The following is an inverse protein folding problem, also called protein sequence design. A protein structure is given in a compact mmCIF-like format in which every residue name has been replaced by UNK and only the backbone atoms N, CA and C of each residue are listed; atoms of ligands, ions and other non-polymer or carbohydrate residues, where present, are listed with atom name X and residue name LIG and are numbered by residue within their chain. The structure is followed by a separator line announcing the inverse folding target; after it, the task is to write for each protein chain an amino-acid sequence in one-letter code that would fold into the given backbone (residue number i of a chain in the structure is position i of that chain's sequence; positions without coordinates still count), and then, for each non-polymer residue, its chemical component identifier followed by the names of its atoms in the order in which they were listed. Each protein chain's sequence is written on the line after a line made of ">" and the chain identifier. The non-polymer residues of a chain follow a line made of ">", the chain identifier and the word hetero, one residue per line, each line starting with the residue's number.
data_IF_109031208728
#
_entry.id   IF_109031208728
#
_cell.length_a   1.000
_cell.length_b   1.000
_cell.length_c   1.000
_cell.angle_alpha   90.00
_cell.angle_beta   90.00
_cell.angle_gamma   90.00
#
_symmetry.space_group_name_H-M   'P 1'
#
loop_
_entity.id
_entity.type
_entity.pdbx_description
1 polymer ?
#
# COMPACT_ATOMS: atom_id res chain seq x y z
N UNK A 1 10.36 3.08 24.01
CA UNK A 1 9.65 2.13 24.70
C UNK A 1 8.91 1.41 24.85
N UNK A 2 8.70 -0.13 24.19
CA UNK A 2 7.48 -0.68 24.85
C UNK A 2 6.34 -0.38 26.04
N UNK A 3 5.12 -0.62 25.48
CA UNK A 3 4.36 -0.21 26.66
C UNK A 3 4.29 -1.32 27.51
N UNK A 4 4.34 -1.06 29.21
CA UNK A 4 4.23 -1.28 30.32
C UNK A 4 3.90 -2.86 30.38
N UNK A 5 2.55 -2.96 29.13
CA UNK A 5 1.82 -3.85 29.02
C UNK A 5 0.86 -4.10 27.48
N UNK A 6 0.69 -5.01 27.03
CA UNK A 6 0.27 -5.31 25.54
C UNK A 6 -0.96 -6.31 25.43
N UNK A 7 -1.80 -5.97 24.61
CA UNK A 7 -3.11 -6.38 24.27
C UNK A 7 -3.03 -6.99 22.90
N UNK A 8 -2.68 -8.44 22.50
CA UNK A 8 -2.92 -9.14 21.63
C UNK A 8 -4.67 -9.46 20.81
N UNK A 9 -5.14 -8.83 19.45
CA UNK A 9 -6.14 -9.74 19.43
C UNK A 9 -6.26 -10.83 18.16
N UNK A 10 -6.09 -11.89 18.21
CA UNK A 10 -6.12 -13.43 17.57
C UNK A 10 -7.53 -13.37 16.64
N UNK A 11 -7.37 -13.21 15.14
CA UNK A 11 -8.59 -13.36 14.76
C UNK A 11 -8.68 -15.02 13.66
N UNK A 12 -9.45 -15.32 13.85
CA UNK A 12 -9.22 -16.49 12.50
C UNK A 12 -10.52 -16.64 12.04
N UNK A 13 -10.74 -17.05 10.88
CA UNK A 13 -12.05 -17.33 9.94
C UNK A 13 -13.04 -16.17 10.47
N UNK A 14 -12.42 -14.94 10.18
CA UNK A 14 -13.97 -13.53 10.54
C UNK A 14 -14.66 -13.62 12.34
N UNK A 15 -13.81 -14.82 12.79
CA UNK A 15 -13.92 -14.80 14.15
C UNK A 15 -12.84 -14.33 15.13
N UNK A 16 -13.15 -13.54 16.41
CA UNK A 16 -12.28 -13.50 17.17
C UNK A 16 -11.90 -14.82 18.14
N UNK A 17 -10.92 -15.04 18.07
CA UNK A 17 -10.15 -16.56 18.45
C UNK A 17 -9.61 -16.04 19.98
N UNK A 18 -9.35 -15.46 20.42
CA UNK A 18 -8.84 -15.10 21.41
C UNK A 18 -8.07 -13.24 21.78
N UNK A 19 -8.25 -12.94 22.76
CA UNK A 19 -7.65 -11.84 23.56
C UNK A 19 -6.86 -12.07 24.55
N UNK A 20 -5.43 -11.91 24.19
CA UNK A 20 -4.73 -12.28 24.53
C UNK A 20 -4.22 -10.52 25.84
N UNK A 21 -3.90 -10.74 26.89
CA UNK A 21 -3.04 -9.62 27.85
C UNK A 21 -2.09 -10.31 28.33
N UNK A 22 -0.50 -9.84 28.16
CA UNK A 22 1.11 -9.82 28.21
C UNK A 22 1.08 -8.73 29.52
N UNK A 23 1.94 -8.62 30.19
CA UNK A 23 2.37 -7.96 31.54
C UNK A 23 1.42 -7.37 32.07
N UNK A 24 -0.03 -7.65 32.05
CA UNK A 24 -0.82 -6.47 32.75
C UNK A 24 -0.78 -6.75 33.98
N UNK A 25 -0.71 -5.72 34.94
CA UNK A 25 -0.82 -5.35 36.46
C UNK A 25 -1.62 -6.06 37.34
N UNK A 26 -0.90 -7.01 38.16
CA UNK A 26 -1.68 -7.86 38.85
C UNK A 26 -2.70 -7.24 39.92
N UNK A 27 -2.65 -6.25 40.47
CA UNK A 27 -3.30 -5.19 41.08
C UNK A 27 -4.17 -4.32 40.30
N UNK A 28 -4.34 -4.64 38.78
CA UNK A 28 -5.46 -4.08 38.22
C UNK A 28 -6.41 -4.85 36.95
N UNK A 29 -7.90 -4.56 37.41
CA UNK A 29 -8.76 -5.30 37.10
C UNK A 29 -8.42 -5.74 35.47
N UNK A 30 -8.85 -6.85 35.15
CA UNK A 30 -8.61 -6.97 33.61
C UNK A 30 -9.93 -6.31 32.74
N UNK A 31 -10.01 -5.85 31.46
CA UNK A 31 -10.51 -4.98 31.10
C UNK A 31 -12.08 -6.53 30.55
N UNK A 32 -13.29 -5.83 30.67
CA UNK A 32 -14.29 -6.85 29.76
C UNK A 32 -14.15 -5.96 28.01
N UNK A 33 -14.20 -7.00 27.76
CA UNK A 33 -14.16 -6.74 26.53
C UNK A 33 -15.58 -7.18 25.62
N UNK A 34 -16.01 -6.24 24.76
CA UNK A 34 -17.52 -6.42 23.90
C UNK A 34 -16.89 -6.60 22.57
N UNK A 35 -17.11 -7.43 21.96
CA UNK A 35 -16.76 -7.56 20.43
C UNK A 35 -18.59 -6.92 19.86
N UNK A 36 -18.69 -6.17 18.99
CA UNK A 36 -19.97 -6.05 17.80
C UNK A 36 -19.71 -7.05 16.67
N UNK A 37 -20.08 -7.57 16.23
CA UNK A 37 -20.52 -8.01 14.77
C UNK A 37 -21.09 -7.18 14.08
N UNK A 38 -21.57 -6.64 12.75
CA UNK A 38 -22.00 -6.38 11.88
C UNK A 38 -22.98 -6.88 11.59
N UNK A 39 -23.90 -7.81 11.89
CA UNK A 39 -24.95 -8.44 11.76
C UNK A 39 -25.82 -8.32 10.00
N UNK A 40 -25.24 -8.78 9.25
CA UNK A 40 -26.46 -8.29 8.02
C UNK A 40 -28.14 -8.26 8.10
N UNK A 41 -28.98 -8.53 7.88
CA UNK A 41 -30.51 -8.83 7.97
C UNK A 41 -31.17 -10.33 8.41
N UNK A 42 -29.97 -10.79 8.36
CA UNK A 42 -30.79 -12.35 8.65
C UNK A 42 -30.37 -13.00 10.01
N UNK A 43 -30.05 -11.74 11.24
CA UNK A 43 -29.71 -12.35 12.53
C UNK A 43 -30.64 -12.22 13.37
N UNK A 44 -31.28 -13.57 14.36
CA UNK A 44 -32.43 -13.39 15.25
C UNK A 44 -32.12 -12.25 16.08
N UNK A 45 -33.67 -12.16 16.28
CA UNK A 45 -33.54 -10.32 17.10
C UNK A 45 -33.33 -10.78 18.57
N UNK A 46 -33.44 -12.23 19.19
CA UNK A 46 -32.30 -12.79 20.68
C UNK A 46 -31.01 -12.28 20.29
N UNK A 47 -30.72 -12.22 19.31
CA UNK A 47 -28.95 -11.66 19.41
C UNK A 47 -28.38 -10.54 18.53
N UNK A 48 -29.80 -9.67 18.70
CA UNK A 48 -29.26 -8.30 18.40
C UNK A 48 -29.59 -7.12 19.71
N UNK A 49 -28.13 -6.73 19.86
CA UNK A 49 -27.56 -5.62 20.87
C UNK A 49 -28.63 -4.43 20.99
N UNK A 50 -29.69 -4.36 21.63
CA UNK A 50 -30.48 -2.98 21.46
C UNK A 50 -29.77 -1.79 22.78
N UNK A 51 -28.62 -0.91 22.54
CA UNK A 51 -27.99 -0.20 23.39
C UNK A 51 -29.57 1.42 23.35
N UNK A 52 -29.56 1.39 24.55
CA UNK A 52 -30.29 3.31 25.15
C UNK A 52 -29.83 4.32 24.03
N UNK A 53 -29.57 4.19 22.71
CA UNK A 53 -29.22 5.29 22.38
C UNK A 53 -30.66 6.22 21.84
N UNK A 54 -31.64 5.56 21.40
CA UNK A 54 -32.72 5.92 20.33
C UNK A 54 -32.39 5.86 19.20
N UNK A 55 -31.33 5.45 18.73
CA UNK A 55 -31.21 4.64 17.14
C UNK A 55 -31.39 3.27 17.49
N UNK A 56 -32.25 2.91 16.23
CA UNK A 56 -31.83 1.62 16.32
C UNK A 56 -30.68 0.66 15.44
N UNK A 57 -30.09 -0.02 16.68
CA UNK A 57 -28.67 -0.53 16.32
C UNK A 57 -29.27 -1.64 14.97
N UNK A 58 -29.94 -1.56 14.69
CA UNK A 58 -30.44 -2.84 13.42
C UNK A 58 -29.11 -3.71 12.82
N UNK A 59 -29.13 -5.08 13.45
CA UNK A 59 -28.30 -5.54 12.66
C UNK A 59 -26.94 -5.88 13.82
N UNK A 60 -26.77 -5.51 15.17
CA UNK A 60 -25.43 -5.83 16.02
C UNK A 60 -25.59 -6.64 17.04
N UNK A 61 -25.02 -8.10 16.66
CA UNK A 61 -25.08 -8.96 17.51
C UNK A 61 -23.22 -8.79 18.47
N UNK A 62 -23.74 -8.34 19.77
CA UNK A 62 -22.59 -8.25 20.53
C UNK A 62 -22.28 -9.52 21.36
N UNK A 63 -20.59 -9.82 21.99
CA UNK A 63 -20.48 -11.11 22.54
C UNK A 63 -19.49 -10.34 23.72
N UNK A 64 -19.44 -10.91 24.87
CA UNK A 64 -18.73 -10.38 25.43
C UNK A 64 -17.40 -11.34 25.50
N UNK A 65 -16.23 -11.29 25.40
CA UNK A 65 -14.76 -12.25 25.00
C UNK A 65 -13.74 -11.84 26.27
N UNK A 66 -13.60 -12.90 27.02
CA UNK A 66 -12.67 -13.38 27.88
C UNK A 66 -11.00 -13.19 27.69
N UNK A 67 -10.58 -12.29 28.08
CA UNK A 67 -9.31 -12.33 28.07
C UNK A 67 -8.49 -13.38 28.67
N UNK A 68 -7.70 -14.15 28.26
CA UNK A 68 -6.38 -14.86 28.54
C UNK A 68 -4.67 -13.78 28.74
N UNK A 69 -4.64 -14.29 30.32
CA UNK A 69 -3.19 -13.63 30.20
C UNK A 69 -1.81 -14.81 29.70
N UNK A 70 -1.23 -14.04 28.98
CA UNK A 70 -0.04 -14.54 28.34
C UNK A 70 1.18 -15.28 29.78
N UNK A 71 1.30 -16.19 29.50
CA UNK A 71 2.35 -16.61 30.20
C UNK A 71 3.20 -17.87 29.57
N UNK A 72 4.11 -18.62 30.36
CA UNK A 72 5.17 -19.45 29.82
C UNK A 72 3.99 -21.44 29.32
N UNK A 73 3.01 -21.32 29.44
CA UNK A 73 1.95 -22.37 28.30
C UNK A 73 1.18 -21.54 27.89
N UNK A 74 1.30 -20.16 27.35
CA UNK A 74 0.17 -19.73 26.22
C UNK A 74 0.91 -20.54 25.04
N UNK A 75 -0.45 -21.03 24.62
CA UNK A 75 -0.67 -21.29 22.87
C UNK A 75 -0.61 -20.14 22.28
N UNK A 76 -0.60 -18.97 22.39
CA UNK A 76 -0.82 -17.76 21.82
C UNK A 76 0.64 -17.01 21.74
N UNK A 77 1.12 -16.66 20.53
CA UNK A 77 1.91 -16.07 20.43
C UNK A 77 2.32 -14.47 21.71
N UNK A 78 3.02 -13.88 21.99
CA UNK A 78 3.63 -12.94 23.02
C UNK A 78 3.03 -11.57 22.49
N UNK A 79 2.25 -10.44 22.79
CA UNK A 79 1.62 -9.48 21.86
C UNK A 79 3.00 -8.40 21.67
N UNK A 80 3.87 -8.49 23.37
CA UNK A 80 5.18 -7.90 23.08
C UNK A 80 5.92 -7.68 22.09
N UNK A 81 6.65 -9.52 21.74
CA UNK A 81 7.08 -9.69 21.14
C UNK A 81 6.67 -9.09 19.85
N UNK A 82 5.22 -9.46 19.41
CA UNK A 82 4.85 -9.11 17.79
C UNK A 82 4.81 -7.47 17.13
N UNK A 83 4.53 -7.07 18.70
CA UNK A 83 5.02 -5.34 18.26
C UNK A 83 6.42 -4.92 18.07
N UNK A 84 7.72 -5.56 18.96
CA UNK A 84 8.91 -5.39 19.09
C UNK A 84 9.41 -5.26 17.51
N UNK A 85 9.09 -6.73 16.82
CA UNK A 85 9.16 -6.87 15.48
C UNK A 85 8.79 -5.53 14.45
N UNK A 86 7.20 -5.48 14.73
CA UNK A 86 6.92 -4.67 14.20
C UNK A 86 7.01 -3.16 14.33
N UNK A 87 7.94 -2.41 15.28
CA UNK A 87 8.78 -1.27 15.48
C UNK A 87 9.93 -1.29 14.70
N UNK A 88 10.41 -2.33 15.46
CA UNK A 88 11.79 -2.65 14.38
C UNK A 88 11.44 -2.92 12.84
N UNK A 89 10.81 -2.88 11.73
CA UNK A 89 10.30 -3.02 11.13
C UNK A 89 10.13 -1.28 10.82
N UNK A 90 9.37 -0.63 11.39
CA UNK A 90 8.85 0.60 10.87
C UNK A 90 10.07 1.74 11.83
N UNK A 91 11.23 0.94 12.36
CA UNK A 91 12.74 1.50 12.16
C UNK A 91 13.50 1.29 11.41
N UNK A 92 13.39 0.79 10.40
CA UNK A 92 13.84 0.95 9.25
C UNK A 92 13.78 2.32 8.72
N UNK A 93 14.44 2.85 8.78
CA UNK A 93 14.61 4.56 8.67
C UNK A 93 14.08 5.15 7.62
N UNK A 94 12.73 5.44 7.28
CA UNK A 94 12.36 5.89 6.16
C UNK A 94 13.13 7.51 5.91
N UNK A 95 13.37 7.66 4.68
CA UNK A 95 14.22 8.68 4.52
C UNK A 95 13.67 10.28 4.55
N UNK A 96 13.98 11.01 5.58
CA UNK A 96 13.30 12.01 6.02
C UNK A 96 12.41 12.85 5.07
N UNK A 97 11.55 13.72 4.52
CA UNK A 97 11.05 14.27 4.01
C UNK A 97 11.75 15.46 3.15
N UNK A 98 13.15 15.72 4.05
CA UNK A 98 14.31 16.94 4.05
C UNK A 98 15.28 16.07 3.13
N UNK A 99 15.44 14.64 3.57
CA UNK A 99 16.26 14.13 2.90
C UNK A 99 16.07 13.38 1.10
N UNK A 100 14.60 13.62 1.44
CA UNK A 100 13.92 13.10 -0.24
C UNK A 100 13.87 14.51 -1.20
N UNK A 101 14.00 15.08 -0.31
CA UNK A 101 13.77 16.86 -0.55
C UNK A 101 15.21 17.05 -1.63
N UNK A 102 16.35 17.27 -0.44
CA UNK A 102 17.57 16.98 -0.95
C UNK A 102 18.45 16.06 -2.29
N UNK A 103 17.58 14.97 -2.24
CA UNK A 103 18.43 13.88 -2.98
C UNK A 103 17.46 13.99 -4.62
N UNK A 104 15.72 14.71 -4.69
CA UNK A 104 15.51 15.48 -5.53
C UNK A 104 16.19 16.57 -6.31
N UNK A 105 16.22 17.56 -5.65
CA UNK A 105 17.32 18.87 -5.78
C UNK A 105 18.59 18.41 -6.37
N UNK A 106 19.01 17.34 -5.77
CA UNK A 106 20.48 17.05 -6.44
C UNK A 106 20.28 16.50 -7.97
N UNK A 107 19.60 15.62 -7.56
CA UNK A 107 19.12 14.74 -9.36
C UNK A 107 19.09 15.65 -10.30
N UNK A 108 17.81 16.90 -9.94
CA UNK A 108 18.16 18.02 -10.73
C UNK A 108 18.94 18.85 -11.21
N UNK A 109 20.07 19.62 -10.43
CA UNK A 109 21.12 20.14 -10.56
C UNK A 109 21.80 19.19 -11.55
N UNK A 110 21.94 17.33 -11.37
CA UNK A 110 22.91 16.17 -12.11
C UNK A 110 22.02 16.73 -13.40
N UNK A 111 20.71 16.74 -13.84
CA UNK A 111 19.94 16.75 -14.72
C UNK A 111 20.11 17.71 -16.09
N UNK A 112 20.15 19.12 -15.61
CA UNK A 112 20.74 20.12 -16.12
C UNK A 112 21.72 20.62 -17.19
N UNK A 113 22.80 19.87 -16.62
CA UNK A 113 24.14 20.30 -17.33
C UNK A 113 24.38 18.55 -18.02
N UNK A 114 22.88 17.72 -18.59
CA UNK A 114 23.22 16.35 -19.30
C UNK A 114 22.54 17.00 -20.31
N UNK A 115 20.96 17.67 -20.16
CA UNK A 115 20.25 18.18 -21.34
C UNK A 115 20.64 19.45 -21.90
N UNK A 116 21.41 20.28 -21.33
CA UNK A 116 22.71 20.84 -22.09
C UNK A 116 23.21 20.62 -22.89
N UNK A 117 24.03 19.45 -22.61
CA UNK A 117 24.57 18.55 -23.32
C UNK A 117 24.58 17.96 -24.41
N UNK A 118 22.83 17.44 -24.70
CA UNK A 118 22.02 16.82 -25.40
C UNK A 118 21.03 17.89 -25.78
N UNK A 119 21.08 19.04 -25.96
CA UNK A 119 20.41 19.86 -26.76
C UNK A 119 21.32 20.45 -27.79
N UNK A 120 21.56 19.63 -28.58
CA UNK A 120 21.77 19.85 -29.58
C UNK A 120 21.22 20.39 -31.11
N UNK A 121 21.45 21.49 -31.60
CA UNK A 121 20.63 21.92 -33.13
C UNK A 121 20.52 20.45 -33.61
N UNK A 122 19.52 20.14 -34.59
CA UNK A 122 19.40 19.13 -35.53
C UNK A 122 20.66 19.79 -36.54
N UNK A 123 21.77 18.47 -36.95
CA UNK A 123 22.77 18.66 -37.80
C UNK A 123 21.55 18.42 -39.38
N UNK A 124 22.76 18.80 -40.32
CA UNK A 124 22.43 18.34 -41.99
C UNK A 124 22.41 16.45 -42.28
N UNK A 125 22.42 16.09 -40.97
CA UNK A 125 22.40 14.60 -41.20
C UNK A 125 20.90 14.12 -40.62
N UNK A 126 20.65 15.05 -39.64
CA UNK A 126 19.12 14.73 -39.28
C UNK A 126 18.29 15.13 -39.99
N UNK A 127 18.50 16.34 -41.21
CA UNK A 127 17.29 16.68 -42.07
C UNK A 127 17.33 15.72 -43.06
N UNK A 128 18.69 15.26 -43.67
CA UNK A 128 18.84 13.71 -44.89
C UNK A 128 18.30 12.77 -44.34
N UNK A 129 17.91 12.19 -43.01
CA UNK A 129 17.55 10.56 -42.35
C UNK A 129 16.04 11.02 -42.57
N UNK A 130 15.44 12.67 -42.23
CA UNK A 130 13.67 12.82 -42.39
C UNK A 130 13.55 12.93 -44.16
N UNK A 131 14.34 13.37 -44.63
CA UNK A 131 14.30 13.13 -45.97
C UNK A 131 14.67 11.95 -46.56
N UNK A 132 14.84 10.99 -46.76
CA UNK A 132 15.08 9.71 -47.17
C UNK A 132 14.32 9.03 -46.35
N UNK A 133 13.31 9.62 -44.88
CA UNK A 133 12.58 8.56 -43.93
C UNK A 133 11.19 9.05 -45.07
N UNK A 134 10.79 10.27 -45.48
CA UNK A 134 10.05 10.59 -46.32
C UNK A 134 9.88 10.41 -47.79
N UNK A 135 10.75 10.40 -48.16
CA UNK A 135 10.89 10.28 -49.80
C UNK A 135 11.04 8.58 -50.02
N UNK A 136 11.20 8.01 -49.22
CA UNK A 136 11.67 6.34 -49.56
C UNK A 136 10.20 5.81 -49.16
N UNK A 137 9.87 6.20 -47.60
CA UNK A 137 7.80 6.38 -47.45
C UNK A 137 7.18 6.42 -48.42
N UNK A 138 7.38 7.43 -49.23
CA UNK A 138 6.60 8.03 -50.29
C UNK A 138 6.50 7.36 -51.42
N UNK A 139 7.75 6.81 -51.94
CA UNK A 139 8.23 5.92 -53.05
C UNK A 139 8.12 4.53 -52.54
N UNK A 140 7.42 3.94 -51.45
CA UNK A 140 7.08 2.42 -50.96
C UNK A 140 5.41 2.38 -50.98
N UNK A 141 5.01 3.58 -50.69
CA UNK A 141 3.64 3.98 -50.87
C UNK A 141 3.04 4.41 -52.31
N UNK A 142 3.82 4.46 -53.38
CA UNK A 142 3.78 5.07 -54.82
C UNK A 142 3.79 3.45 -55.51
N UNK A 143 4.68 2.57 -55.09
CA UNK A 143 4.86 1.48 -55.63
C UNK A 143 3.66 0.31 -55.30
N UNK A 144 3.45 0.50 -53.75
CA UNK A 144 2.25 -0.01 -53.31
C UNK A 144 0.65 0.11 -54.21
N UNK A 145 0.18 1.21 -54.32
CA UNK A 145 -0.05 2.10 -55.45
C UNK A 145 -0.27 1.69 -56.55
N UNK A 146 0.71 1.37 -57.15
CA UNK A 146 1.31 0.24 -58.47
C UNK A 146 2.00 1.72 -59.03
N UNK A 147 2.54 2.79 -58.70
CA UNK A 147 3.05 4.18 -59.55
C UNK A 147 4.47 2.88 -60.19
N UNK A 148 4.72 2.60 -61.16
CA UNK A 148 6.07 2.07 -61.68
C UNK A 148 7.39 3.78 -61.21
N UNK A 149 8.39 2.84 -61.45
CA UNK A 149 9.47 3.58 -61.25
C UNK A 149 9.83 4.22 -62.50
N UNK A 150 9.71 5.35 -62.46
CA UNK A 150 9.82 6.56 -63.80
C UNK A 150 11.24 6.30 -64.03
N UNK A 151 11.67 5.82 -65.25
CA UNK A 151 12.94 5.07 -65.72
C UNK A 151 12.90 6.38 -66.86
N UNK A 152 13.66 7.53 -66.65
CA UNK A 152 13.49 8.73 -67.39
C UNK A 152 15.23 8.47 -67.73
N UNK A 153 15.66 7.69 -68.59
CA UNK A 153 16.31 7.81 -69.97
C UNK A 153 17.43 9.47 -70.16
N UNK A 154 18.23 9.62 -70.49
CA UNK A 154 19.09 9.99 -71.03
C UNK A 154 19.08 11.76 -70.93
#
# INVERSE_FOLDING_TARGET
>A
MSPSFSIGLLVTDDDIDAVILEGWPADVRKPRIVVFDYAGNDVPDEYVLRIGTGAPNAGLTGREVFAVEYGPDCRYPSPAEILSVLDARKSAEKPSALSIARSVHQSILELDPRLDRQEQAPTGDDYNRLYQLANGGLLDLLKTLGDPPSTAAD
#
